data_IF_217954153542
#
_entry.id   IF_217954153542
#
_cell.length_a   1.000
_cell.length_b   1.000
_cell.length_c   1.000
_cell.angle_alpha   90.00
_cell.angle_beta   90.00
_cell.angle_gamma   90.00
#
_symmetry.space_group_name_H-M   'P 1'
#
loop_
_entity.id
_entity.type
_entity.pdbx_description
1 polymer ?
#
# COMPACT_ATOMS: atom_id res chain seq x y z
N UNK A 1 -14.90 9.04 2.25
CA UNK A 1 -15.49 9.41 0.77
C UNK A 1 -16.84 8.56 0.52
N UNK A 2 -17.50 8.42 -0.24
CA UNK A 2 -18.64 7.78 -0.78
C UNK A 2 -17.78 6.86 -1.78
N UNK A 3 -17.93 5.51 -1.74
CA UNK A 3 -17.40 4.91 -2.72
C UNK A 3 -15.50 4.34 -2.85
N UNK A 4 -15.40 4.79 -2.13
CA UNK A 4 -13.95 4.59 -2.07
C UNK A 4 -13.16 3.35 -2.89
N UNK A 5 -13.87 1.85 -2.43
CA UNK A 5 -13.84 0.89 -3.09
C UNK A 5 -13.72 1.05 -4.71
N UNK A 6 -14.90 1.09 -5.42
CA UNK A 6 -15.31 1.52 -6.52
C UNK A 6 -14.10 2.53 -7.16
N UNK A 7 -13.65 3.52 -6.64
CA UNK A 7 -12.60 4.60 -7.16
C UNK A 7 -11.10 3.55 -6.99
N UNK A 8 -11.03 3.10 -5.66
CA UNK A 8 -9.67 2.08 -5.81
C UNK A 8 -9.45 1.38 -6.46
N UNK A 9 -10.31 0.40 -7.03
CA UNK A 9 -10.52 -0.72 -8.08
C UNK A 9 -10.32 0.20 -9.64
N UNK A 10 -11.01 1.42 -9.79
CA UNK A 10 -10.84 2.10 -11.26
C UNK A 10 -9.61 2.54 -11.54
N UNK A 11 -8.63 3.24 -10.18
CA UNK A 11 -7.65 3.69 -10.06
C UNK A 11 -6.31 2.68 -9.77
N UNK A 12 -6.52 1.78 -9.50
CA UNK A 12 -5.21 0.66 -9.37
C UNK A 12 -4.08 0.26 -10.68
N UNK A 13 -4.48 0.59 -11.66
CA UNK A 13 -3.87 0.34 -12.82
C UNK A 13 -2.73 1.57 -12.67
N UNK A 14 -3.19 2.87 -12.16
CA UNK A 14 -2.35 4.03 -11.71
C UNK A 14 -1.00 3.42 -11.02
N UNK A 15 -1.97 2.58 -9.78
CA UNK A 15 -0.86 2.19 -8.64
C UNK A 15 0.10 1.29 -8.54
N UNK A 16 -0.54 0.71 -8.87
CA UNK A 16 0.16 -1.03 -9.57
C UNK A 16 1.43 -1.23 -9.89
N UNK A 17 1.43 -0.10 -11.06
CA UNK A 17 3.29 -0.27 -12.15
C UNK A 17 4.25 0.83 -10.95
N UNK A 18 3.76 2.09 -10.56
CA UNK A 18 4.63 2.46 -9.23
C UNK A 18 5.10 1.61 -8.58
N UNK A 19 4.17 0.94 -8.04
CA UNK A 19 4.28 -0.39 -6.99
C UNK A 19 5.72 -1.19 -7.54
N UNK A 20 5.34 -1.78 -8.70
CA UNK A 20 6.06 -2.58 -9.33
C UNK A 20 7.42 -2.26 -9.28
N UNK A 21 7.77 -1.10 -9.98
CA UNK A 21 9.10 -0.25 -10.07
C UNK A 21 9.01 -0.19 -9.00
N UNK A 22 8.81 0.52 -8.18
CA UNK A 22 9.63 0.58 -6.83
C UNK A 22 10.14 -0.68 -5.66
N UNK A 23 9.68 -1.96 -6.18
CA UNK A 23 9.78 -3.16 -5.59
C UNK A 23 11.25 -3.83 -6.42
N UNK A 24 11.36 -3.42 -7.64
CA UNK A 24 12.27 -3.13 -8.77
C UNK A 24 13.41 -2.85 -8.49
N UNK A 25 13.28 -1.74 -7.61
CA UNK A 25 14.56 -0.55 -6.93
C UNK A 25 14.80 -1.34 -5.90
N UNK A 26 14.10 -2.00 -5.08
CA UNK A 26 14.56 -2.63 -3.76
C UNK A 26 14.00 -1.58 -2.18
N UNK A 27 12.70 -0.66 -2.86
CA UNK A 27 12.57 0.10 -2.40
C UNK A 27 11.34 -0.23 -1.26
N UNK A 28 10.52 -0.90 -2.16
CA UNK A 28 8.85 -1.62 -1.28
C UNK A 28 9.74 -3.57 -1.17
N UNK A 29 10.03 -3.69 -0.16
CA UNK A 29 10.16 -5.18 0.20
C UNK A 29 9.27 -6.22 -0.11
N UNK A 30 8.11 -5.73 0.36
CA UNK A 30 6.60 -6.94 0.27
C UNK A 30 5.69 -5.77 0.54
N UNK A 31 4.36 -5.92 -0.07
CA UNK A 31 3.45 -5.15 -0.12
C UNK A 31 1.78 -6.16 -0.54
N UNK A 32 0.87 -5.57 -0.03
CA UNK A 32 -0.57 -6.29 -0.75
C UNK A 32 -1.49 -5.59 -0.32
N UNK A 33 -3.12 -6.29 -0.71
CA UNK A 33 -4.26 -5.77 -0.72
C UNK A 33 -4.35 -6.37 1.23
N UNK A 34 -5.15 -5.95 1.77
CA UNK A 34 -6.44 -6.16 3.13
C UNK A 34 -7.14 -6.26 2.79
N UNK A 35 -7.88 -7.55 3.11
CA UNK A 35 -9.13 -7.35 2.90
C UNK A 35 -10.05 -7.96 4.65
N UNK A 36 -11.48 -7.72 4.26
CA UNK A 36 -12.21 -7.97 5.47
C UNK A 36 -12.33 -9.76 6.15
N UNK A 37 -12.37 -10.85 5.04
CA UNK A 37 -12.48 -11.54 5.25
C UNK A 37 -11.84 -12.02 3.83
N UNK A 38 -11.52 -13.43 4.03
CA UNK A 38 -10.59 -14.47 3.23
C UNK A 38 -11.39 -14.49 1.97
N UNK A 39 -10.84 -14.39 0.58
CA UNK A 39 -11.15 -14.25 -0.85
C UNK A 39 -10.82 -15.24 -1.92
N UNK A 40 -11.82 -15.67 -1.79
CA UNK A 40 -11.98 -16.89 -3.39
C UNK A 40 -12.53 -16.42 -4.59
N UNK A 41 -12.56 -14.86 -4.76
CA UNK A 41 -13.37 -14.59 -6.09
C UNK A 41 -12.65 -14.04 -6.78
N UNK A 42 -13.73 -12.82 -7.71
CA UNK A 42 -13.29 -11.62 -8.34
C UNK A 42 -12.78 -10.38 -8.02
N UNK A 43 -12.17 -9.38 -8.45
CA UNK A 43 -11.31 -8.55 -7.64
C UNK A 43 -12.38 -7.55 -7.97
N UNK A 44 -13.07 -7.52 -8.27
CA UNK A 44 -14.93 -6.34 -7.92
C UNK A 44 -15.91 -6.71 -6.89
N UNK A 45 -15.49 -7.64 -6.32
CA UNK A 45 -15.95 -8.42 -5.29
C UNK A 45 -15.30 -8.49 -4.28
N UNK A 46 -14.01 -8.22 -3.88
CA UNK A 46 -13.00 -8.65 -2.76
C UNK A 46 -13.46 -7.14 -1.82
N UNK A 47 -13.09 -8.07 -0.76
CA UNK A 47 -13.71 -7.19 0.63
C UNK A 47 -12.78 -5.60 0.97
N UNK A 48 -12.08 -5.46 0.31
CA UNK A 48 -10.99 -4.70 0.71
C UNK A 48 -10.89 -3.57 1.84
N UNK A 49 -9.99 -3.94 2.79
CA UNK A 49 -9.91 -2.89 4.28
C UNK A 49 -9.17 -1.90 3.91
N UNK A 50 -7.94 -2.08 3.48
CA UNK A 50 -6.58 -1.56 3.18
C UNK A 50 -5.16 -1.83 2.54
N UNK A 51 -4.33 -1.79 2.61
CA UNK A 51 -3.04 -2.07 2.26
C UNK A 51 -1.78 -2.52 3.11
N UNK A 52 -1.23 -3.14 3.37
CA UNK A 52 0.32 -3.24 4.41
C UNK A 52 1.33 -3.45 3.04
N UNK A 53 2.11 -2.66 3.72
CA UNK A 53 3.53 -2.40 3.51
C UNK A 53 4.93 -2.40 3.73
N UNK A 54 5.79 -3.52 3.75
CA UNK A 54 7.04 -3.60 4.05
C UNK A 54 8.04 -2.48 2.93
N UNK A 55 8.90 -1.45 3.79
CA UNK A 55 9.64 -0.68 2.78
C UNK A 55 10.82 -0.09 3.48
N UNK A 56 11.95 0.07 2.64
CA UNK A 56 13.28 0.12 3.27
C UNK A 56 13.67 1.70 2.94
N UNK A 57 13.36 1.72 3.85
CA UNK A 57 13.62 3.29 4.58
C UNK A 57 13.79 3.71 6.10
N UNK A 58 14.94 4.50 5.89
CA UNK A 58 15.37 4.95 7.47
C UNK A 58 14.84 6.46 7.68
N UNK A 59 14.68 7.11 6.57
CA UNK A 59 14.22 8.47 6.52
C UNK A 59 13.20 8.77 6.55
N UNK A 60 12.31 9.71 7.62
CA UNK A 60 11.12 10.42 8.33
C UNK A 60 10.70 10.56 7.00
N UNK A 61 11.19 11.44 6.59
CA UNK A 61 10.86 13.10 5.68
C UNK A 61 11.07 12.20 4.05
N UNK A 62 11.78 11.57 3.77
CA UNK A 62 12.37 10.27 2.74
C UNK A 62 10.57 9.77 2.40
N UNK A 63 10.61 8.96 3.36
CA UNK A 63 9.64 8.31 3.25
C UNK A 63 8.17 8.86 3.13
N UNK A 64 8.13 9.77 4.09
CA UNK A 64 6.79 10.44 3.92
C UNK A 64 6.25 11.08 2.81
N UNK A 65 7.83 11.81 1.89
CA UNK A 65 7.67 12.51 0.72
C UNK A 65 7.45 11.67 -0.18
N UNK A 66 8.06 10.17 -0.49
CA UNK A 66 7.41 9.11 -1.42
C UNK A 66 5.88 8.46 -1.33
N UNK A 67 5.37 8.29 0.46
CA UNK A 67 3.96 8.48 0.39
C UNK A 67 3.01 9.11 -0.08
N UNK A 68 2.98 10.62 0.06
CA UNK A 68 2.55 11.57 -0.54
C UNK A 68 2.63 11.63 -2.00
N UNK A 69 3.40 11.00 -2.70
CA UNK A 69 3.39 11.00 -3.83
C UNK A 69 2.31 9.98 -5.05
N UNK A 70 1.92 8.89 -4.03
CA UNK A 70 1.41 8.13 -4.17
C UNK A 70 0.12 8.17 -4.51
N UNK A 71 -1.08 7.83 -5.67
CA UNK A 71 -1.91 7.81 -6.22
C UNK A 71 -3.12 7.77 -5.37
N UNK A 72 -2.98 6.53 -4.67
CA UNK A 72 -3.91 6.48 -3.85
C UNK A 72 -4.14 7.40 -2.14
N UNK A 73 -3.21 8.00 -2.11
CA UNK A 73 -2.51 9.38 -1.43
C UNK A 73 -3.47 10.48 -1.84
N UNK A 74 -3.32 10.60 -3.26
CA UNK A 74 -3.76 11.99 -3.99
C UNK A 74 -5.55 11.75 -3.64
N UNK A 75 -5.56 10.69 -4.28
CA UNK A 75 -7.02 10.44 -4.06
C UNK A 75 -7.98 9.99 -3.03
N UNK A 76 -7.05 10.34 -2.26
CA UNK A 76 -7.71 9.80 -0.82
C UNK A 76 -8.31 8.46 -0.42
N UNK A 77 -7.69 7.72 -1.31
CA UNK A 77 -8.34 6.01 -0.90
C UNK A 77 -7.61 5.66 0.07
N UNK A 78 -6.31 6.21 0.52
CA UNK A 78 -5.28 5.81 1.61
C UNK A 78 -6.04 7.38 2.80
N UNK A 79 -6.49 6.64 4.03
CA UNK A 79 -6.55 7.74 5.12
C UNK A 79 -5.28 7.80 5.57
N UNK A 80 -4.06 8.95 5.61
CA UNK A 80 -3.08 9.28 6.03
C UNK A 80 -3.41 9.18 7.82
N UNK A 81 -4.55 9.69 8.35
CA UNK A 81 -4.92 9.89 9.16
C UNK A 81 -4.83 8.77 10.50
N UNK A 82 -5.70 7.66 9.84
CA UNK A 82 -5.81 6.54 10.06
C UNK A 82 -4.81 5.28 9.92
N UNK A 83 -3.94 5.92 8.69
CA UNK A 83 -3.02 4.79 8.77
C UNK A 83 -1.69 4.51 9.81
N UNK A 84 -0.98 3.40 9.99
CA UNK A 84 -0.23 2.86 10.97
C UNK A 84 1.04 2.91 10.66
N UNK A 85 1.90 3.59 11.05
CA UNK A 85 3.19 3.63 10.40
C UNK A 85 4.43 3.30 11.41
N UNK A 86 4.85 2.22 11.21
CA UNK A 86 5.45 1.06 12.34
C UNK A 86 6.90 1.16 11.83
N UNK A 87 7.67 1.64 12.71
CA UNK A 87 9.48 1.36 12.57
C UNK A 87 9.80 -0.19 12.55
N UNK A 88 9.97 -0.63 11.88
CA UNK A 88 10.39 -2.55 12.25
C UNK A 88 11.59 -2.67 11.66
N UNK A 89 12.34 -3.56 12.41
CA UNK A 89 13.77 -4.14 12.12
C UNK A 89 13.71 -5.57 11.95
N UNK A 90 14.40 -6.28 10.76
CA UNK A 90 14.26 -8.00 11.18
C UNK A 90 15.99 -8.12 11.91
N UNK A 91 15.33 -8.88 13.24
CA UNK A 91 16.88 -8.78 14.23
C UNK A 91 17.70 -10.38 14.09
N UNK A 92 16.81 -10.86 12.94
CA UNK A 92 17.71 -12.37 12.64
C UNK A 92 17.42 -12.90 10.97
N UNK A 93 18.37 -12.87 10.11
CA UNK A 93 18.44 -14.15 9.08
C UNK A 93 17.52 -15.42 9.96
N UNK A 94 16.51 -15.61 9.14
CA UNK A 94 16.01 -17.12 8.82
C UNK A 94 16.93 -17.63 7.86
N UNK A 95 17.82 -18.35 8.66
CA UNK A 95 18.75 -19.36 7.59
C UNK A 95 17.84 -20.51 7.53
#
# INVERSE_FOLDING_TARGET
>A
MPNVLARRVEIRPHHSPNFLRLHNEGYVLWAGPIFDKHIDADISKRPFKGSVMVVKESNWDGFMGKVKTDIYIKESIWDLKKTKFIPFRTLAPFR
#
